data_IF_976198744867
#
_entry.id   IF_976198744867
#
_cell.length_a   1.000
_cell.length_b   1.000
_cell.length_c   1.000
_cell.angle_alpha   90.00
_cell.angle_beta   90.00
_cell.angle_gamma   90.00
#
_symmetry.space_group_name_H-M   'P 1'
#
loop_
_entity.id
_entity.type
_entity.pdbx_description
1 polymer ?
#
# COMPACT_ATOMS: atom_id res chain seq x y z
N UNK A 1 5.79 -21.16 -7.50
CA UNK A 1 4.79 -20.86 -6.67
C UNK A 1 5.56 -19.51 -6.99
N UNK A 2 5.02 -18.02 -6.80
CA UNK A 2 4.66 -16.66 -7.26
C UNK A 2 5.17 -16.11 -5.48
N UNK A 3 6.15 -14.97 -5.74
CA UNK A 3 5.74 -13.96 -4.11
C UNK A 3 5.82 -13.02 -4.81
N UNK A 4 4.61 -12.14 -4.22
CA UNK A 4 4.50 -10.87 -4.61
C UNK A 4 4.59 -9.88 -3.30
N UNK A 5 5.50 -8.54 -3.96
CA UNK A 5 5.44 -7.63 -2.54
C UNK A 5 4.12 -6.60 -2.96
N UNK A 6 3.57 -6.35 -2.04
CA UNK A 6 2.28 -4.73 -2.56
C UNK A 6 2.67 -3.96 -1.72
N UNK A 7 3.97 -2.83 -2.16
CA UNK A 7 3.86 -1.31 -1.87
C UNK A 7 3.04 -0.44 -1.37
N UNK A 8 2.18 -0.30 -0.44
CA UNK A 8 1.20 0.57 -0.50
C UNK A 8 1.42 2.11 -0.54
N UNK A 9 0.98 2.93 -1.64
CA UNK A 9 1.35 4.48 -0.99
C UNK A 9 2.25 4.90 -0.61
N UNK A 10 3.23 4.82 -0.37
CA UNK A 10 4.69 4.91 -0.30
C UNK A 10 4.63 6.38 -0.67
N UNK A 11 3.80 7.72 -1.09
CA UNK A 11 3.79 8.87 -1.96
C UNK A 11 4.22 10.03 -0.92
N UNK A 12 4.72 11.22 -0.80
CA UNK A 12 5.26 12.14 -0.33
C UNK A 12 4.50 12.51 0.44
N UNK A 13 3.26 12.94 -0.17
CA UNK A 13 1.73 13.42 0.57
C UNK A 13 1.45 12.37 2.04
N UNK A 14 1.72 10.90 1.92
CA UNK A 14 1.57 10.13 3.25
C UNK A 14 2.83 9.94 4.03
N UNK A 15 3.83 10.93 3.36
CA UNK A 15 4.61 10.02 4.44
C UNK A 15 5.34 11.37 5.06
N UNK A 16 5.85 12.22 4.27
CA UNK A 16 6.39 13.62 5.08
C UNK A 16 5.66 15.50 4.50
N UNK A 17 4.57 14.86 3.57
CA UNK A 17 3.41 15.64 3.30
C UNK A 17 2.40 16.26 3.70
N UNK A 18 1.52 16.29 2.82
CA UNK A 18 0.25 17.08 3.10
C UNK A 18 -0.84 16.23 4.47
N UNK A 19 -0.95 15.00 4.09
CA UNK A 19 -0.78 13.83 5.16
C UNK A 19 0.26 12.91 6.30
N UNK A 20 1.43 13.79 5.97
CA UNK A 20 2.78 12.74 6.68
C UNK A 20 2.33 13.27 8.07
N UNK A 21 2.88 11.68 8.46
CA UNK A 21 2.76 11.93 10.03
C UNK A 21 4.61 11.28 10.59
N UNK A 22 4.98 11.54 11.84
CA UNK A 22 6.28 11.19 11.87
C UNK A 22 6.38 9.61 11.91
N UNK A 23 5.35 8.81 12.47
CA UNK A 23 5.67 7.61 12.47
C UNK A 23 5.75 6.50 10.50
N UNK A 24 4.86 7.29 9.57
CA UNK A 24 5.15 7.22 8.41
C UNK A 24 6.76 7.33 7.93
N UNK A 25 7.70 8.41 8.25
CA UNK A 25 9.03 8.48 8.20
C UNK A 25 9.63 7.71 8.76
N UNK A 26 9.29 7.50 10.01
CA UNK A 26 10.45 6.33 10.79
C UNK A 26 10.08 4.34 9.99
N UNK A 27 9.37 4.30 9.26
CA UNK A 27 9.08 2.94 8.38
C UNK A 27 9.84 2.70 7.27
N UNK A 28 10.39 3.98 6.79
CA UNK A 28 10.99 4.56 4.97
C UNK A 28 12.00 3.74 5.15
N UNK A 29 13.42 3.64 5.82
CA UNK A 29 14.39 2.83 6.05
C UNK A 29 14.04 0.73 5.75
N UNK A 30 13.34 0.65 6.67
CA UNK A 30 12.48 -0.71 6.66
C UNK A 30 11.98 -1.18 5.11
N UNK A 31 10.81 -0.31 5.00
CA UNK A 31 10.63 -0.44 3.64
C UNK A 31 11.94 -0.31 2.68
N UNK A 32 12.52 0.68 2.30
CA UNK A 32 13.37 0.26 1.17
C UNK A 32 14.42 -0.88 1.41
N UNK A 33 14.80 -1.46 2.53
CA UNK A 33 15.36 -2.43 3.10
C UNK A 33 14.36 -3.89 2.44
N UNK A 34 13.50 -3.61 2.64
CA UNK A 34 12.37 -4.92 2.55
C UNK A 34 12.13 -5.02 0.95
N UNK A 35 11.96 -3.62 0.64
CA UNK A 35 11.84 -3.77 -1.07
C UNK A 35 13.36 -4.26 -2.25
N UNK A 36 14.54 -3.77 -1.99
CA UNK A 36 15.67 -4.39 -2.62
C UNK A 36 15.71 -5.60 -2.28
N UNK A 37 15.39 -6.17 -0.75
CA UNK A 37 15.56 -7.47 -0.40
C UNK A 37 15.05 -8.60 -0.50
N UNK A 38 13.76 -8.22 -1.13
CA UNK A 38 12.48 -8.97 -1.93
C UNK A 38 12.95 -9.95 -3.03
N UNK A 39 12.77 -11.21 -2.36
CA UNK A 39 12.73 -11.98 -3.84
C UNK A 39 11.43 -12.72 -4.29
N UNK A 40 11.17 -11.77 -4.80
CA UNK A 40 10.00 -11.67 -5.70
C UNK A 40 9.64 -10.37 -6.72
N UNK A 41 8.29 -10.76 -6.92
CA UNK A 41 7.80 -9.75 -8.02
C UNK A 41 7.17 -8.26 -7.39
N UNK A 42 7.36 -7.01 -7.78
CA UNK A 42 6.93 -5.92 -7.05
C UNK A 42 5.96 -4.95 -7.87
N UNK A 43 4.78 -4.82 -6.76
CA UNK A 43 3.57 -4.24 -7.25
C UNK A 43 3.60 -2.43 -6.35
N UNK A 44 3.64 -1.63 -7.14
CA UNK A 44 2.91 -0.32 -6.60
C UNK A 44 1.83 0.46 -6.26
N UNK A 45 1.08 0.64 -5.43
CA UNK A 45 -0.04 1.34 -5.54
C UNK A 45 0.21 2.87 -5.52
N UNK A 46 -0.56 3.24 -6.60
CA UNK A 46 -0.56 5.10 -6.03
C UNK A 46 -1.95 5.48 -5.72
N UNK A 47 -2.41 6.02 -4.21
CA UNK A 47 -3.54 6.64 -3.80
C UNK A 47 -3.87 8.12 -5.14
N UNK A 48 -4.56 8.41 -5.95
CA UNK A 48 -4.48 8.99 -7.04
C UNK A 48 -5.78 10.10 -7.13
N UNK A 49 -5.90 11.51 -7.08
CA UNK A 49 -6.72 12.09 -6.68
C UNK A 49 -7.10 13.16 -7.85
N UNK A 50 -7.74 13.87 -8.06
CA UNK A 50 -7.79 15.00 -9.31
C UNK A 50 -7.70 16.39 -8.59
N UNK A 51 -8.16 17.64 -9.88
CA UNK A 51 -8.29 18.80 -8.81
C UNK A 51 -9.28 18.76 -8.26
N UNK A 52 -10.86 18.00 -8.47
CA UNK A 52 -12.08 18.33 -7.89
C UNK A 52 -12.15 17.14 -6.79
N UNK A 53 -10.94 17.20 -6.00
CA UNK A 53 -11.07 16.03 -4.84
C UNK A 53 -12.05 16.82 -3.68
N UNK A 54 -12.21 17.96 -3.43
CA UNK A 54 -13.01 18.77 -2.47
C UNK A 54 -14.16 18.48 -2.97
N UNK A 55 -14.89 18.12 -3.91
CA UNK A 55 -16.13 18.10 -4.92
C UNK A 55 -16.62 16.41 -4.15
N UNK A 56 -15.78 15.37 -4.14
CA UNK A 56 -15.49 14.48 -3.74
C UNK A 56 -16.41 13.55 -2.14
N UNK A 57 -16.95 12.71 -2.00
CA UNK A 57 -17.22 12.31 -0.33
C UNK A 57 -16.26 12.16 0.22
N UNK A 58 -14.96 11.63 -0.25
CA UNK A 58 -13.82 11.43 0.76
C UNK A 58 -13.36 13.12 1.02
N UNK A 59 -12.61 14.07 -0.15
CA UNK A 59 -12.65 15.30 0.42
C UNK A 59 -13.76 16.44 1.12
N UNK A 60 -15.17 15.65 1.25
CA UNK A 60 -16.01 16.37 1.98
C UNK A 60 -15.78 15.58 3.56
N UNK A 61 -14.83 14.69 3.68
CA UNK A 61 -15.15 14.20 5.14
C UNK A 61 -13.19 14.30 5.69
N UNK A 62 -12.71 14.51 4.48
CA UNK A 62 -11.21 15.12 4.72
C UNK A 62 -10.72 15.70 4.15
N UNK A 63 -11.04 17.40 4.50
CA UNK A 63 -10.71 18.32 3.50
C UNK A 63 -9.45 18.66 3.27
N UNK A 64 -8.93 17.83 2.67
CA UNK A 64 -7.14 18.15 3.06
C UNK A 64 -6.94 17.80 1.19
N UNK A 65 -6.75 18.37 0.09
CA UNK A 65 -6.16 17.77 -0.96
C UNK A 65 -5.27 17.25 -0.56
N UNK A 66 -4.93 15.91 -1.44
CA UNK A 66 -3.54 14.84 -1.22
C UNK A 66 -3.29 14.04 -2.75
N UNK A 67 -2.48 13.75 -3.24
CA UNK A 67 -1.73 12.82 -4.00
C UNK A 67 -2.92 13.22 -5.05
N UNK A 68 -2.43 14.80 -5.48
CA UNK A 68 -3.29 15.31 -6.55
C UNK A 68 -2.36 14.77 -7.87
N UNK A 69 -3.00 13.78 -8.53
CA UNK A 69 -2.46 13.66 -9.94
C UNK A 69 -1.38 14.51 -10.91
N UNK A 70 -0.10 14.53 -10.96
CA UNK A 70 0.80 15.19 -11.68
C UNK A 70 1.49 16.39 -10.83
N UNK A 71 1.33 16.28 -9.52
CA UNK A 71 2.10 17.15 -8.68
C UNK A 71 2.84 16.21 -7.84
N UNK A 72 3.88 17.09 -6.79
CA UNK A 72 4.92 16.41 -6.33
C UNK A 72 4.24 15.56 -5.12
N UNK A 73 3.68 15.64 -4.53
CA UNK A 73 2.72 14.88 -3.00
C UNK A 73 2.14 13.36 -3.69
N UNK A 74 1.75 13.44 -5.18
CA UNK A 74 1.50 12.21 -5.48
C UNK A 74 2.64 11.16 -6.41
N UNK A 75 3.76 11.82 -6.60
CA UNK A 75 4.38 10.69 -6.45
C UNK A 75 5.10 10.00 -5.15
N UNK A 76 6.36 8.65 -5.66
CA UNK A 76 6.59 8.28 -4.25
C UNK A 76 7.67 9.07 -3.92
N UNK A 77 7.93 8.77 -2.34
CA UNK A 77 9.08 9.28 -1.52
C UNK A 77 10.07 8.55 -1.86
N UNK A 78 11.28 10.10 -2.11
CA UNK A 78 12.56 9.69 -2.92
C UNK A 78 13.01 8.51 -2.55
N UNK A 79 13.34 8.48 -1.05
CA UNK A 79 13.96 6.76 -0.46
C UNK A 79 13.44 5.12 -1.54
N UNK A 80 11.64 5.63 -1.68
CA UNK A 80 11.14 4.64 -1.68
C UNK A 80 11.45 4.38 -3.68
N UNK A 81 11.22 5.64 -4.14
CA UNK A 81 11.85 5.68 -5.74
C UNK A 81 13.42 5.24 -5.82
N UNK A 82 14.09 5.81 -4.73
CA UNK A 82 15.43 5.37 -5.08
C UNK A 82 15.74 3.06 -4.80
N UNK A 83 15.06 2.79 -3.65
CA UNK A 83 14.82 1.53 -3.71
C UNK A 83 14.26 0.61 -5.03
N UNK A 84 13.50 1.64 -5.17
CA UNK A 84 12.52 0.80 -6.60
C UNK A 84 13.97 0.39 -7.86
N UNK A 85 15.20 1.59 -8.10
CA UNK A 85 15.96 1.79 -9.25
C UNK A 85 16.23 0.14 -9.48
N UNK A 86 16.47 -0.19 -10.71
CA UNK A 86 16.94 -1.14 -11.03
C UNK A 86 16.20 -2.42 -10.94
N UNK A 87 15.08 -2.01 -10.10
CA UNK A 87 13.95 -3.54 -9.92
C UNK A 87 13.04 -3.09 -10.82
N UNK A 88 12.26 -4.21 -11.65
CA UNK A 88 11.24 -4.63 -12.00
C UNK A 88 9.77 -4.53 -11.41
N UNK A 89 8.82 -3.55 -11.60
CA UNK A 89 7.66 -3.37 -10.45
C UNK A 89 6.42 -3.18 -11.66
N UNK A 90 4.93 -2.87 -11.13
CA UNK A 90 3.90 -2.51 -11.44
C UNK A 90 3.26 -1.72 -11.09
N UNK A 91 3.11 -0.75 -11.40
CA UNK A 91 2.14 0.51 -11.03
C UNK A 91 0.87 -0.18 -10.88
N UNK A 92 0.08 0.57 -9.74
CA UNK A 92 -1.31 0.63 -9.98
C UNK A 92 -2.08 1.87 -9.29
N UNK A 93 -2.39 2.27 -10.45
CA UNK A 93 -3.32 3.88 -9.60
C UNK A 93 -4.45 3.48 -9.00
N UNK A 94 -5.00 3.92 -8.07
CA UNK A 94 -6.11 3.90 -7.19
C UNK A 94 -6.82 4.72 -7.00
N UNK A 95 -8.73 4.67 -7.10
CA UNK A 95 -9.23 6.09 -6.81
C UNK A 95 -9.98 5.77 -5.09
N UNK A 96 -9.66 4.39 -4.83
CA UNK A 96 -10.29 4.18 -3.72
C UNK A 96 -9.36 3.72 -2.55
N UNK A 97 -9.55 3.15 -1.57
CA UNK A 97 -8.50 2.66 -0.62
C UNK A 97 -8.19 1.59 -0.81
N UNK A 98 -9.06 0.16 -1.20
CA UNK A 98 -8.28 -0.87 -1.99
C UNK A 98 -8.56 -0.54 -3.33
N UNK A 99 -7.71 -1.00 -3.51
CA UNK A 99 -7.82 -1.27 -5.28
C UNK A 99 -8.69 -2.72 -6.20
N UNK A 100 -9.47 -2.02 -6.80
CA UNK A 100 -10.44 -2.98 -7.45
C UNK A 100 -9.74 -3.42 -8.60
N UNK A 101 -8.84 -2.87 -9.30
CA UNK A 101 -7.80 -3.65 -10.07
C UNK A 101 -6.99 -4.40 -9.44
N UNK A 102 -6.40 -4.08 -8.10
CA UNK A 102 -5.04 -4.80 -7.76
C UNK A 102 -5.39 -6.97 -7.99
N UNK A 103 -6.65 -7.44 -7.90
CA UNK A 103 -6.24 -8.84 -8.19
C UNK A 103 -6.57 -9.49 -9.37
N UNK A 104 -6.73 -8.61 -10.15
CA UNK A 104 -6.71 -9.26 -11.76
C UNK A 104 -5.63 -8.54 -11.77
N UNK A 105 -4.48 -7.41 -12.13
CA UNK A 105 -3.10 -7.60 -11.84
C UNK A 105 -2.43 -8.87 -11.43
N UNK A 106 -2.35 -9.26 -9.68
CA UNK A 106 -1.91 -10.00 -9.57
C UNK A 106 -1.91 -11.71 -10.36
N UNK A 107 -3.57 -12.13 -10.59
CA UNK A 107 -3.75 -13.09 -11.32
C UNK A 107 -3.43 -13.28 -12.71
N UNK A 108 -3.10 -11.84 -13.82
CA UNK A 108 -2.13 -11.84 -15.15
C UNK A 108 -0.77 -12.11 -14.59
N UNK A 109 -0.53 -11.67 -13.85
CA UNK A 109 1.06 -11.71 -13.10
C UNK A 109 1.70 -13.49 -12.71
N UNK A 110 0.40 -13.74 -12.02
CA UNK A 110 0.90 -15.44 -11.60
C UNK A 110 0.39 -15.98 -12.76
N UNK A 111 0.09 -15.70 -13.99
CA UNK A 111 -0.15 -16.75 -15.20
C UNK A 111 -0.83 -18.12 -14.83
N UNK A 112 -1.85 -18.57 -13.27
CA UNK A 112 -2.05 -19.97 -13.20
C UNK A 112 -1.50 -20.31 -11.93
N UNK A 113 -0.23 -19.74 -11.95
CA UNK A 113 1.10 -20.22 -10.81
C UNK A 113 0.38 -19.93 -9.40
N UNK A 114 0.38 -20.72 -8.53
CA UNK A 114 0.40 -20.19 -6.91
C UNK A 114 0.99 -19.29 -6.63
N UNK A 115 0.68 -18.70 -5.73
CA UNK A 115 1.24 -17.43 -5.22
C UNK A 115 1.17 -16.62 -3.90
N UNK A 116 2.16 -16.21 -3.46
CA UNK A 116 1.50 -15.26 -2.31
C UNK A 116 1.73 -13.98 -2.38
N UNK A 117 1.01 -13.13 -1.31
CA UNK A 117 1.11 -11.96 -1.16
C UNK A 117 2.24 -11.08 0.23
N UNK A 118 2.47 -10.34 0.05
CA UNK A 118 2.77 -9.85 1.04
C UNK A 118 2.68 -7.94 1.24
N UNK A 119 1.94 -7.30 1.98
CA UNK A 119 1.81 -6.22 1.92
C UNK A 119 2.49 -4.81 2.38
N UNK A 120 3.11 -4.08 2.41
CA UNK A 120 3.64 -3.02 3.41
C UNK A 120 3.29 -1.56 2.77
N UNK A 121 3.39 -0.78 3.70
CA UNK A 121 3.40 0.78 3.34
C UNK A 121 2.22 1.16 4.21
N UNK A 122 1.36 2.27 3.66
CA UNK A 122 0.40 3.14 3.83
C UNK A 122 -0.41 3.37 3.54
N UNK A 123 -1.92 3.58 4.24
CA UNK A 123 -1.74 3.84 5.83
C UNK A 123 -2.49 2.54 6.21
N UNK A 124 -1.67 1.89 7.61
CA UNK A 124 -2.41 0.09 8.03
C UNK A 124 -3.32 0.14 8.20
N UNK A 125 -4.40 1.40 9.02
CA UNK A 125 -5.77 1.58 8.89
C UNK A 125 -6.46 2.00 7.48
N UNK A 126 -6.05 1.94 6.93
CA UNK A 126 -6.94 3.07 5.62
C UNK A 126 -6.87 1.47 4.70
N UNK A 127 -5.74 2.49 3.41
CA UNK A 127 -5.24 1.71 2.20
C UNK A 127 -4.43 0.06 2.19
N UNK A 128 -3.88 -0.23 3.33
CA UNK A 128 -2.68 -1.77 3.57
C UNK A 128 -4.00 -2.25 4.23
N UNK A 129 -5.13 -2.28 5.02
CA UNK A 129 -6.18 -3.00 5.08
C UNK A 129 -7.42 -3.47 4.52
N UNK A 130 -7.87 -1.70 3.72
CA UNK A 130 -8.81 -1.99 2.59
C UNK A 130 -7.91 -3.34 1.45
N UNK A 131 -6.82 -2.99 1.13
CA UNK A 131 -6.16 -4.01 0.12
C UNK A 131 -6.52 -5.15 0.92
N UNK A 132 -5.67 -5.41 1.92
CA UNK A 132 -5.65 -6.87 2.60
C UNK A 132 -7.22 -7.88 2.57
N UNK A 133 -8.10 -6.69 3.31
CA UNK A 133 -9.07 -7.72 3.22
C UNK A 133 -9.85 -8.02 1.97
N UNK A 134 -9.67 -7.11 0.40
CA UNK A 134 -10.19 -7.48 -0.49
C UNK A 134 -9.60 -8.65 -1.53
N UNK A 135 -8.14 -8.69 -1.00
CA UNK A 135 -6.98 -9.37 -1.28
C UNK A 135 -7.50 -10.82 -0.90
N UNK A 136 -8.21 -11.07 0.19
CA UNK A 136 -8.90 -12.23 0.79
C UNK A 136 -9.47 -12.95 0.56
N UNK A 137 -11.08 -11.65 0.26
CA UNK A 137 -12.11 -11.92 -0.32
C UNK A 137 -11.68 -12.51 -1.31
N UNK A 138 -11.10 -12.12 -2.87
CA UNK A 138 -10.86 -12.08 -3.79
C UNK A 138 -9.95 -14.10 -3.85
N UNK A 139 -8.82 -13.81 -3.25
CA UNK A 139 -8.01 -15.22 -3.09
C UNK A 139 -8.02 -15.70 -1.62
N UNK A 140 -9.61 -16.19 -1.38
CA UNK A 140 -9.18 -17.26 0.24
C UNK A 140 -8.51 -18.27 0.27
N UNK A 141 -8.12 -18.51 -0.70
CA UNK A 141 -6.74 -19.91 -0.28
C UNK A 141 -5.58 -19.26 -0.64
N UNK A 142 -5.00 -18.25 -0.70
CA UNK A 142 -3.84 -17.48 -0.92
C UNK A 142 -3.12 -17.35 0.44
N UNK A 143 -2.23 -17.41 0.53
CA UNK A 143 -1.30 -17.08 2.06
C UNK A 143 -1.17 -15.22 1.35
N UNK A 144 -1.81 -14.58 2.70
CA UNK A 144 -1.54 -13.23 2.33
C UNK A 144 -1.37 -12.70 3.70
N UNK A 145 -0.11 -11.77 4.15
CA UNK A 145 0.56 -11.50 4.89
C UNK A 145 0.67 -9.69 5.04
N UNK A 146 0.97 -9.28 6.39
CA UNK A 146 1.42 -7.74 6.39
C UNK A 146 2.83 -7.69 7.29
N UNK A 147 3.59 -7.15 6.36
CA UNK A 147 4.65 -6.89 7.72
C UNK A 147 4.48 -5.82 8.57
N UNK A 148 3.93 -5.66 9.81
CA UNK A 148 3.46 -4.83 10.66
C UNK A 148 4.87 -3.62 10.75
N UNK A 149 6.43 -4.02 10.42
CA UNK A 149 7.22 -3.63 10.76
C UNK A 149 7.73 -2.22 9.30
N UNK A 150 7.21 -2.50 8.76
CA UNK A 150 6.93 -1.94 7.27
C UNK A 150 5.93 -0.91 6.66
N UNK A 151 4.88 -0.69 8.00
CA UNK A 151 3.07 -0.47 7.77
C UNK A 151 3.14 0.73 9.41
N UNK A 152 2.36 1.91 8.72
CA UNK A 152 2.02 3.25 9.86
C UNK A 152 0.78 3.37 9.79
N UNK A 153 0.08 3.68 10.95
CA UNK A 153 -1.35 3.71 11.00
C UNK A 153 -1.16 5.20 11.11
N UNK A 154 -2.32 5.91 10.97
CA UNK A 154 -2.76 7.51 11.16
C UNK A 154 -1.94 7.74 12.69
N UNK A 155 -2.48 6.84 13.39
CA UNK A 155 -2.29 6.66 14.68
C UNK A 155 -1.50 5.08 15.32
N UNK A 156 -0.74 5.50 16.64
CA UNK A 156 -0.27 4.04 16.26
C UNK A 156 -1.54 3.44 16.84
N UNK A 157 -2.23 3.99 17.59
CA UNK A 157 -3.30 3.13 18.18
C UNK A 157 -4.14 2.00 16.86
N UNK A 158 -4.56 3.51 15.76
CA UNK A 158 -5.19 2.65 14.45
C UNK A 158 -4.33 1.90 13.63
N UNK A 159 -3.31 1.79 13.97
CA UNK A 159 -2.30 0.89 13.38
C UNK A 159 -2.45 -0.73 14.13
N UNK A 160 -2.77 -0.50 15.34
CA UNK A 160 -2.76 -2.19 15.86
C UNK A 160 -4.32 -2.31 15.85
N UNK A 161 -5.06 -1.69 15.88
CA UNK A 161 -6.34 -2.03 15.64
C UNK A 161 -6.55 -2.70 14.09
N UNK A 162 -5.86 -2.26 12.93
CA UNK A 162 -6.11 -2.61 11.64
C UNK A 162 -5.18 -4.06 12.12
N UNK A 163 -4.22 -4.08 12.04
CA UNK A 163 -3.29 -6.03 12.22
C UNK A 163 -4.62 -6.68 13.27
N UNK A 164 -4.91 -5.81 14.23
CA UNK A 164 -6.04 -6.53 15.01
C UNK A 164 -6.79 -7.83 13.94
N UNK A 165 -7.60 -6.59 13.21
CA UNK A 165 -8.65 -6.95 12.90
C UNK A 165 -7.90 -7.76 11.34
N UNK A 166 -7.04 -7.36 10.73
CA UNK A 166 -6.93 -8.65 9.50
C UNK A 166 -6.57 -9.79 9.86
N UNK A 167 -5.39 -10.24 11.24
CA UNK A 167 -5.34 -11.32 12.12
C UNK A 167 -6.25 -11.98 12.25
N UNK A 168 -7.60 -11.39 12.79
CA UNK A 168 -9.03 -12.24 12.61
C UNK A 168 -9.27 -12.66 11.06
N UNK A 169 -9.46 -11.80 10.47
CA UNK A 169 -9.51 -12.02 9.25
C UNK A 169 -8.56 -13.13 8.06
N UNK A 170 -7.75 -13.75 8.80
CA UNK A 170 -6.47 -14.98 8.32
C UNK A 170 -5.59 -13.91 7.22
N UNK A 171 -5.36 -13.01 7.68
CA UNK A 171 -3.64 -12.10 7.30
C UNK A 171 -2.88 -12.54 8.23
N UNK A 172 -1.92 -12.75 7.81
CA UNK A 172 -0.51 -12.89 8.82
C UNK A 172 0.17 -11.91 9.10
N UNK A 173 0.54 -11.54 10.12
CA UNK A 173 0.79 -10.39 10.76
C UNK A 173 2.57 -10.56 10.92
N UNK A 174 3.31 -10.29 10.01
CA UNK A 174 5.04 -10.71 10.51
C UNK A 174 5.71 -9.03 11.50
#
# INVERSE_FOLDING_TARGET
MKHFLIIVDMQKDFVDGALGTPEAVAILGKVAEKIKNFDGELFVTLDTHFENYMDTAEGKKLPVPHCIKGTPGWCLHEQVAEALKGRAYRMVEKRTFGSTELPARLEEAAGGEEFTVELIGLCTDICVVSNGLLLKAHFPETSIAVDASCCAGVTPESHEAALATMKMCQIDIL
#
